data_IF_272889970226
#
_entry.id   IF_272889970226
#
_cell.length_a   1.000
_cell.length_b   1.000
_cell.length_c   1.000
_cell.angle_alpha   90.00
_cell.angle_beta   90.00
_cell.angle_gamma   90.00
#
_symmetry.space_group_name_H-M   'P 1'
#
loop_
_entity.id
_entity.type
_entity.pdbx_description
1 polymer ?
#
# COMPACT_ATOMS: atom_id res chain seq x y z
N UNK A 1 -18.40 8.30 -3.77
CA UNK A 1 -16.93 7.35 -2.87
C UNK A 1 -17.32 6.28 -2.42
N UNK A 2 -17.16 4.81 -3.29
CA UNK A 2 -18.02 3.90 -2.84
C UNK A 2 -16.43 2.95 -1.73
N UNK A 3 -16.56 1.90 -1.70
CA UNK A 3 -16.02 1.21 -0.50
C UNK A 3 -14.44 0.77 -1.35
N UNK A 4 -14.36 0.44 -2.60
CA UNK A 4 -13.53 0.58 -3.46
C UNK A 4 -12.81 1.32 -3.33
N UNK A 5 -13.12 2.42 -3.79
CA UNK A 5 -12.43 3.78 -3.89
C UNK A 5 -11.67 4.67 -2.63
N UNK A 6 -12.49 3.89 -1.32
CA UNK A 6 -11.76 4.39 -0.22
C UNK A 6 -10.90 3.60 0.29
N UNK A 7 -10.50 2.02 0.09
CA UNK A 7 -9.83 1.12 -0.26
C UNK A 7 -8.83 1.14 -0.88
N UNK A 8 -8.86 1.62 -2.27
CA UNK A 8 -7.56 1.86 -2.64
C UNK A 8 -7.05 3.17 -2.41
N UNK A 9 -7.69 4.50 -2.11
CA UNK A 9 -6.54 5.40 -1.62
C UNK A 9 -5.89 5.04 -0.18
N UNK A 10 -6.46 4.47 0.23
CA UNK A 10 -5.85 3.72 1.75
C UNK A 10 -4.28 2.91 0.98
N UNK A 11 -5.05 2.16 0.44
CA UNK A 11 -3.64 1.33 -0.44
C UNK A 11 -2.58 2.37 -1.07
N UNK A 12 -3.06 3.23 -1.94
CA UNK A 12 -1.99 4.20 -2.21
C UNK A 12 -1.08 4.69 -1.41
N UNK A 13 -2.39 5.33 0.02
CA UNK A 13 -1.26 6.25 0.58
C UNK A 13 -0.20 4.87 2.01
N UNK A 14 -0.46 3.81 1.87
CA UNK A 14 0.47 2.68 2.49
C UNK A 14 1.12 2.96 1.69
N UNK A 15 1.58 2.71 0.17
CA UNK A 15 2.24 2.90 -0.71
C UNK A 15 3.58 3.94 -0.87
N UNK A 16 2.69 5.01 -0.47
CA UNK A 16 3.32 6.28 -0.51
C UNK A 16 4.28 6.25 1.09
N UNK A 17 3.70 5.45 1.77
CA UNK A 17 4.23 5.88 3.24
C UNK A 17 5.82 4.80 3.53
N UNK A 18 5.50 3.78 2.58
CA UNK A 18 6.37 2.63 2.40
C UNK A 18 7.61 3.45 1.35
N UNK A 19 7.79 4.34 0.66
CA UNK A 19 8.22 4.72 -0.10
C UNK A 19 9.34 5.49 0.32
N UNK A 20 8.20 6.42 1.22
CA UNK A 20 9.16 7.61 2.18
C UNK A 20 9.49 6.93 3.53
N UNK A 21 9.43 5.61 4.01
CA UNK A 21 10.51 4.99 4.78
C UNK A 21 11.76 4.28 4.06
N UNK A 22 11.65 3.78 2.48
CA UNK A 22 12.96 3.61 1.84
C UNK A 22 13.51 5.24 1.41
N UNK A 23 13.29 6.01 1.12
CA UNK A 23 13.61 7.29 1.45
C UNK A 23 14.68 7.79 2.88
N UNK A 24 14.29 7.57 4.05
CA UNK A 24 14.59 7.93 4.84
C UNK A 24 15.33 6.63 5.03
N UNK A 25 15.60 5.95 4.97
CA UNK A 25 16.77 4.68 4.97
C UNK A 25 17.79 5.05 4.15
N UNK A 26 17.89 5.66 2.97
CA UNK A 26 18.74 6.22 2.25
C UNK A 26 19.74 7.35 2.75
N UNK A 27 18.82 8.44 4.01
CA UNK A 27 19.38 9.63 4.16
C UNK A 27 19.44 9.46 5.82
N UNK A 28 19.42 8.82 6.74
CA UNK A 28 19.65 8.22 8.13
C UNK A 28 20.84 7.39 8.49
N UNK A 29 21.59 7.57 9.65
CA UNK A 29 22.78 7.17 10.09
C UNK A 29 22.11 5.39 9.96
N UNK A 30 23.43 5.05 10.45
CA UNK A 30 23.52 3.22 9.98
C UNK A 30 22.23 2.20 10.75
N UNK A 31 22.00 2.79 12.07
CA UNK A 31 21.45 2.32 12.63
C UNK A 31 20.07 2.21 12.34
N UNK A 32 19.53 3.75 12.20
CA UNK A 32 18.15 4.28 11.67
C UNK A 32 17.32 3.61 10.00
N UNK A 33 19.12 3.40 9.13
CA UNK A 33 18.68 3.46 8.08
C UNK A 33 18.44 1.84 8.21
N UNK A 34 18.70 0.68 9.09
CA UNK A 34 18.08 -0.78 9.50
C UNK A 34 16.72 -0.69 9.84
N UNK A 35 16.56 -0.01 10.80
CA UNK A 35 15.31 0.42 10.84
C UNK A 35 13.86 0.73 10.15
N UNK A 36 14.63 1.50 9.72
CA UNK A 36 13.22 1.87 8.57
C UNK A 36 13.20 1.14 7.13
N UNK A 37 14.13 0.23 6.62
CA UNK A 37 14.54 -0.95 5.32
C UNK A 37 13.63 -1.66 6.03
N UNK A 38 13.83 -2.71 7.36
CA UNK A 38 12.90 -3.19 7.87
C UNK A 38 11.22 -3.11 7.81
N UNK A 39 11.37 -2.47 8.61
CA UNK A 39 9.62 -1.60 8.43
C UNK A 39 8.98 -1.38 7.19
N UNK A 40 9.92 -0.60 5.82
CA UNK A 40 9.53 -0.76 4.94
C UNK A 40 9.38 -2.15 4.30
N UNK A 41 10.02 -3.61 4.68
CA UNK A 41 10.15 -4.68 4.25
C UNK A 41 8.71 -5.55 4.70
N UNK A 42 8.74 -5.23 6.31
CA UNK A 42 7.31 -5.90 7.08
C UNK A 42 5.92 -5.07 6.34
N UNK A 43 6.30 -4.01 5.74
CA UNK A 43 5.22 -3.77 4.73
C UNK A 43 4.62 -4.19 3.82
N UNK A 44 5.26 -5.34 3.10
CA UNK A 44 5.42 -5.65 1.80
C UNK A 44 4.13 -6.95 1.35
N UNK A 45 3.68 -7.82 2.96
CA UNK A 45 2.71 -8.70 2.28
C UNK A 45 1.63 -8.25 2.66
N UNK A 46 1.80 -6.68 3.52
CA UNK A 46 0.31 -6.03 3.77
C UNK A 46 -0.29 -5.49 2.36
N UNK A 47 0.77 -5.04 2.17
CA UNK A 47 0.55 -4.41 0.48
C UNK A 47 0.34 -5.02 -0.91
N UNK A 48 0.86 -6.52 -0.83
CA UNK A 48 0.58 -7.58 -1.63
C UNK A 48 -1.01 -8.18 -1.42
N UNK A 49 -1.17 -7.91 -0.47
CA UNK A 49 -2.63 -9.26 0.22
C UNK A 49 -4.13 -7.75 -0.10
N UNK A 50 -3.43 -6.42 0.18
CA UNK A 50 -4.37 -5.23 -0.66
C UNK A 50 -4.51 -5.08 -1.75
N UNK A 51 -3.20 -5.07 -2.60
CA UNK A 51 -3.31 -5.53 -4.19
C UNK A 51 -4.07 -6.08 -4.49
N UNK A 52 -4.13 -7.67 -4.19
CA UNK A 52 -4.92 -8.96 -4.60
C UNK A 52 -6.66 -8.44 -4.04
N UNK A 53 -6.49 -7.94 -3.32
CA UNK A 53 -8.36 -7.46 -2.57
C UNK A 53 -8.81 -6.36 -3.75
N UNK A 54 -7.74 -5.46 -4.01
CA UNK A 54 -8.51 -4.37 -4.89
C UNK A 54 -8.60 -5.14 -6.17
N UNK A 55 -7.94 -6.20 -6.78
CA UNK A 55 -8.66 -6.51 -8.10
C UNK A 55 -9.59 -7.10 -7.83
N UNK A 56 -10.06 -7.69 -7.38
CA UNK A 56 -11.64 -8.08 -6.81
C UNK A 56 -12.50 -7.19 -6.56
N UNK A 57 -12.32 -6.59 -5.61
CA UNK A 57 -13.30 -5.36 -5.42
C UNK A 57 -13.44 -4.73 -6.70
N UNK A 58 -12.54 -4.40 -7.51
CA UNK A 58 -12.57 -3.99 -8.71
C UNK A 58 -14.53 -3.97 -9.49
N UNK A 59 -14.44 -5.58 -9.67
CA UNK A 59 -15.57 -6.26 -10.20
C UNK A 59 -16.92 -5.66 -9.64
N UNK A 60 -16.65 -5.68 -8.32
CA UNK A 60 -17.78 -5.73 -7.22
C UNK A 60 -18.72 -4.17 -7.12
N UNK A 61 -17.59 -3.35 -7.99
CA UNK A 61 -18.54 -2.03 -7.92
C UNK A 61 -19.60 -2.01 -8.94
N UNK A 62 -20.57 -0.98 -8.59
CA UNK A 62 -21.69 -1.20 -9.19
C UNK A 62 -22.28 -1.10 -10.48
N UNK A 63 -20.92 -0.39 -11.42
CA UNK A 63 -20.37 0.04 -12.87
C UNK A 63 -20.25 -1.17 -13.48
N UNK A 64 -19.76 -2.33 -12.70
CA UNK A 64 -19.61 -3.86 -13.45
C UNK A 64 -21.13 -4.74 -13.44
N UNK A 65 -22.19 -4.27 -12.57
CA UNK A 65 -23.14 -5.07 -12.11
C UNK A 65 -24.32 -4.94 -13.15
N UNK A 66 -24.04 -4.68 -14.16
CA UNK A 66 -25.29 -3.90 -15.23
C UNK A 66 -24.93 -4.27 -16.46
N UNK A 67 -23.75 -5.72 -17.00
CA UNK A 67 -24.31 -6.16 -18.39
C UNK A 67 -24.90 -7.20 -18.03
#
# INVERSE_FOLDING_TARGET
MTTYSKVKQTFLDLKSAKATLEQYALIAGEENARSFREIARKMEPTLQRLDRRIRSMEFEEPQYRGS
#
